data_IF_913741793555
#
_entry.id   IF_913741793555
#
_cell.length_a   1.000
_cell.length_b   1.000
_cell.length_c   1.000
_cell.angle_alpha   90.00
_cell.angle_beta   90.00
_cell.angle_gamma   90.00
#
_symmetry.space_group_name_H-M   'P 1'
#
loop_
_entity.id
_entity.type
_entity.pdbx_description
1 polymer ?
#
# COMPACT_ATOMS: atom_id res chain seq x y z
N UNK A 1 24.90 -0.22 -3.34
CA UNK A 1 24.21 0.38 -4.22
C UNK A 1 23.07 0.53 -3.22
N UNK A 2 22.45 2.08 -3.20
CA UNK A 2 21.74 2.79 -2.20
C UNK A 2 20.12 2.23 -3.12
N UNK A 3 19.22 1.64 -2.23
CA UNK A 3 17.59 1.62 -2.96
C UNK A 3 17.43 3.09 -3.68
N UNK A 4 17.06 3.18 -4.90
CA UNK A 4 16.35 4.44 -5.47
C UNK A 4 15.39 4.99 -4.76
N UNK A 5 14.54 4.56 -3.81
CA UNK A 5 13.23 4.81 -3.53
C UNK A 5 13.44 4.87 -2.12
N UNK A 6 12.54 5.90 -1.71
CA UNK A 6 11.79 5.80 -0.24
C UNK A 6 10.41 5.16 0.27
N UNK A 7 10.21 4.50 1.77
CA UNK A 7 9.67 3.50 1.94
C UNK A 7 8.61 4.54 3.31
N UNK A 8 7.66 4.59 3.07
CA UNK A 8 6.50 4.92 3.66
C UNK A 8 6.14 4.06 4.89
N UNK A 9 5.97 3.73 5.83
CA UNK A 9 4.80 3.10 6.68
C UNK A 9 3.79 3.83 7.14
N UNK A 10 2.31 3.41 6.70
CA UNK A 10 1.44 3.95 7.70
C UNK A 10 0.38 3.27 8.16
N UNK A 11 0.68 3.51 9.73
CA UNK A 11 -0.32 2.60 10.24
C UNK A 11 -1.69 3.47 10.91
N UNK A 12 -2.95 2.76 10.30
CA UNK A 12 -3.87 3.31 10.69
C UNK A 12 -4.67 2.47 11.63
N UNK A 13 -6.07 2.97 12.25
CA UNK A 13 -7.19 2.68 13.43
C UNK A 13 -6.63 2.01 14.03
N UNK A 14 -5.41 2.70 14.41
CA UNK A 14 -4.85 1.62 16.39
C UNK A 14 -4.22 0.59 16.37
N UNK A 15 -3.77 0.44 15.03
CA UNK A 15 -2.25 -0.62 14.98
C UNK A 15 -3.60 -1.60 14.08
N UNK A 16 -4.90 -1.64 13.68
CA UNK A 16 -5.47 -2.88 13.25
C UNK A 16 -4.87 -2.88 11.27
N UNK A 17 -4.48 -1.62 10.71
CA UNK A 17 -4.15 -1.62 8.95
C UNK A 17 -2.84 -1.30 9.32
N UNK A 18 -1.85 -1.70 8.42
CA UNK A 18 -1.43 -1.14 7.78
C UNK A 18 -0.46 -0.94 6.11
N UNK A 19 -0.35 0.15 5.94
CA UNK A 19 -0.09 0.48 4.65
C UNK A 19 1.09 0.96 4.42
N UNK A 20 2.32 0.47 3.31
CA UNK A 20 3.32 0.08 3.11
C UNK A 20 3.32 1.09 1.82
N UNK A 21 4.04 2.31 1.58
CA UNK A 21 4.28 3.12 0.24
C UNK A 21 5.63 2.78 0.16
N UNK A 22 5.64 2.78 -1.12
CA UNK A 22 6.88 3.28 -1.48
C UNK A 22 7.03 4.21 -3.08
N UNK A 23 8.17 5.64 -2.93
CA UNK A 23 8.16 6.35 -3.58
C UNK A 23 9.62 5.98 -4.46
N UNK A 24 9.60 6.21 -5.53
CA UNK A 24 10.74 6.41 -6.75
C UNK A 24 11.45 7.54 -6.34
N UNK A 25 12.69 7.56 -6.32
CA UNK A 25 13.84 8.90 -5.77
C UNK A 25 13.87 8.99 -7.63
N UNK A 26 13.71 8.12 -9.00
CA UNK A 26 14.15 9.07 -10.01
C UNK A 26 13.31 9.29 -10.88
N UNK A 27 11.78 8.68 -10.64
CA UNK A 27 10.44 9.14 -11.01
C UNK A 27 9.68 9.98 -10.72
N UNK A 28 9.62 9.81 -9.47
CA UNK A 28 8.61 10.80 -8.24
C UNK A 28 7.66 9.90 -8.37
N UNK A 29 7.45 8.21 -9.02
CA UNK A 29 6.02 7.37 -9.20
C UNK A 29 6.03 6.81 -7.42
N UNK A 30 4.36 7.10 -6.93
CA UNK A 30 4.34 6.10 -5.39
C UNK A 30 3.81 4.78 -5.94
N UNK A 31 3.84 3.97 -5.09
CA UNK A 31 3.58 2.78 -5.02
C UNK A 31 2.99 2.72 -3.44
N UNK A 32 1.73 1.79 -3.72
CA UNK A 32 1.32 1.15 -2.28
C UNK A 32 1.22 0.12 -2.09
N UNK A 33 1.53 -0.83 -0.98
CA UNK A 33 1.20 -2.61 -0.72
C UNK A 33 -0.21 -2.75 -0.39
N UNK A 34 -0.84 -3.85 -0.38
CA UNK A 34 -2.23 -4.06 -0.34
C UNK A 34 -1.99 -5.85 0.21
N UNK A 35 -1.99 -5.82 1.30
CA UNK A 35 -1.55 -7.31 1.63
C UNK A 35 -3.27 -8.16 0.87
N UNK A 36 -3.15 -9.27 0.50
CA UNK A 36 -4.29 -10.08 0.12
C UNK A 36 -4.73 -10.54 1.56
N UNK A 37 -6.33 -10.88 1.19
CA UNK A 37 -7.31 -11.17 2.00
C UNK A 37 -6.40 -12.98 2.18
N UNK A 38 -6.64 -13.62 3.13
CA UNK A 38 -6.47 -14.80 3.47
C UNK A 38 -7.22 -15.56 2.98
N UNK A 39 -7.36 -16.11 1.55
CA UNK A 39 -7.82 -16.83 0.69
C UNK A 39 -7.32 -18.01 0.83
N UNK A 40 -8.08 -19.28 1.25
CA UNK A 40 -7.84 -20.49 1.01
C UNK A 40 -6.92 -21.17 0.87
N UNK A 41 -7.09 -20.83 -0.58
CA UNK A 41 -6.36 -21.55 -2.10
C UNK A 41 -4.97 -21.15 -2.36
N UNK A 42 -4.74 -20.04 -1.65
CA UNK A 42 -3.06 -18.96 -2.00
C UNK A 42 -2.02 -19.58 -1.36
N UNK A 43 -1.29 -20.62 -1.81
CA UNK A 43 -0.07 -21.16 -0.90
C UNK A 43 0.88 -20.35 -0.99
N UNK A 44 1.02 -18.94 -1.11
CA UNK A 44 1.81 -17.80 -1.61
C UNK A 44 1.33 -16.48 -0.61
N UNK A 45 1.61 -16.24 0.28
CA UNK A 45 1.15 -14.39 0.64
C UNK A 45 2.28 -13.85 0.12
N UNK A 46 0.88 -13.54 -1.54
CA UNK A 46 1.79 -12.34 -1.65
C UNK A 46 0.92 -10.42 -1.55
N UNK A 47 1.81 -10.26 -1.72
CA UNK A 47 1.46 -8.48 -1.43
C UNK A 47 1.12 -8.22 -2.92
N UNK A 48 0.70 -6.90 -3.48
CA UNK A 48 0.47 -6.32 -4.84
C UNK A 48 0.23 -5.04 -4.48
N UNK A 49 1.88 -4.47 -5.05
CA UNK A 49 1.85 -3.22 -5.40
C UNK A 49 1.25 -2.27 -6.29
N UNK A 50 0.28 -1.80 -6.26
CA UNK A 50 -0.23 -0.69 -6.87
C UNK A 50 0.26 0.77 -7.04
N UNK A 51 0.37 0.92 -8.68
CA UNK A 51 0.30 2.46 -8.47
C UNK A 51 -0.39 3.56 -8.01
N UNK A 52 0.27 4.58 -7.02
CA UNK A 52 -1.22 5.11 -6.39
C UNK A 52 -0.53 7.35 -6.70
N UNK A 53 -0.28 7.80 -6.17
CA UNK A 53 -0.09 9.25 -5.70
C UNK A 53 0.49 9.57 -4.16
N UNK A 54 0.84 10.72 -3.95
CA UNK A 54 0.99 10.93 -3.13
C UNK A 54 0.12 11.80 -2.02
N UNK A 55 -0.97 12.17 -2.63
CA UNK A 55 -2.36 11.91 -2.28
C UNK A 55 -2.72 11.39 -1.29
N UNK A 56 -2.50 9.69 -2.05
CA UNK A 56 -2.99 8.55 -1.42
C UNK A 56 -2.58 8.05 0.00
N UNK A 57 -0.99 8.78 0.12
CA UNK A 57 -0.35 8.94 1.17
C UNK A 57 -0.75 9.58 2.46
N UNK A 58 -1.17 11.07 1.61
CA UNK A 58 -1.66 12.07 3.19
C UNK A 58 -2.88 11.44 3.27
N UNK A 59 -3.93 11.25 2.57
CA UNK A 59 -4.87 10.60 3.17
C UNK A 59 -4.70 9.40 4.41
N UNK A 60 -4.11 8.73 3.91
CA UNK A 60 -3.26 7.55 4.82
C UNK A 60 -2.89 7.92 6.01
N UNK A 61 -1.68 8.73 5.64
CA UNK A 61 -1.77 9.77 7.20
C UNK A 61 -2.86 10.28 7.87
N UNK A 62 -3.75 10.47 7.63
CA UNK A 62 -5.00 11.08 8.13
C UNK A 62 -6.08 10.19 8.55
N UNK A 63 -5.59 9.06 8.92
CA UNK A 63 -6.40 8.09 9.10
C UNK A 63 -7.51 7.57 8.08
N UNK A 64 -7.69 8.26 7.15
CA UNK A 64 -8.34 7.81 5.58
C UNK A 64 -7.52 6.79 4.79
N UNK A 65 -8.61 5.05 4.63
CA UNK A 65 -8.05 4.47 3.61
C UNK A 65 -8.36 5.19 2.62
N UNK A 66 -7.43 5.12 1.42
CA UNK A 66 -7.55 5.62 -0.15
C UNK A 66 -8.53 4.87 -0.54
N UNK A 67 -9.19 5.21 -1.40
CA UNK A 67 -10.51 4.44 -2.07
C UNK A 67 -9.36 3.82 -3.09
N UNK A 68 -8.11 3.66 -3.36
CA UNK A 68 -7.70 2.47 -4.94
C UNK A 68 -7.16 1.15 -3.88
N UNK A 69 -6.72 1.81 -2.78
CA UNK A 69 -6.55 0.88 -1.82
C UNK A 69 -8.16 -0.30 -1.19
N UNK A 70 -8.83 -0.27 -1.22
CA UNK A 70 -9.61 -0.18 -0.67
C UNK A 70 -10.80 -1.19 -2.11
N UNK A 71 -10.55 -0.49 -3.15
CA UNK A 71 -10.92 -1.09 -4.63
C UNK A 71 -9.76 -2.49 -4.95
N UNK A 72 -9.12 -2.18 -4.81
CA UNK A 72 -7.84 -3.15 -5.06
C UNK A 72 -7.73 -4.41 -3.73
N UNK A 73 -8.41 -3.89 -2.88
CA UNK A 73 -8.36 -5.10 -1.56
C UNK A 73 -9.69 -5.63 -2.04
N UNK A 74 -10.65 -5.30 -2.12
CA UNK A 74 -11.70 -5.78 -2.59
C UNK A 74 -12.49 -6.63 -4.04
N UNK A 75 -11.52 -6.37 -4.87
CA UNK A 75 -10.41 -7.13 -5.86
C UNK A 75 -10.03 -8.21 -6.01
N UNK A 76 -9.41 -8.26 -4.74
CA UNK A 76 -8.29 -9.49 -4.26
C UNK A 76 -9.17 -10.36 -3.24
N UNK A 77 -10.20 -9.89 -2.95
CA UNK A 77 -11.20 -10.29 -1.89
C UNK A 77 -12.32 -11.68 -2.53
#
# INVERSE_FOLDING_TARGET
TKPDYLRFHVVLQDEKYEINFYKSKKSDRWWMEIPYPPHKDLKFERHTLIPCNYKDYELATQNEIPDRWWQTYQKLS
#
